data_IF_180570535394
#
_entry.id   IF_180570535394
#
_cell.length_a   1.000
_cell.length_b   1.000
_cell.length_c   1.000
_cell.angle_alpha   90.00
_cell.angle_beta   90.00
_cell.angle_gamma   90.00
#
_symmetry.space_group_name_H-M   'P 1'
#
loop_
_entity.id
_entity.type
_entity.pdbx_description
1 polymer ?
#
# COMPACT_ATOMS: atom_id res chain seq x y z
N UNK A 1 -32.43 30.13 37.34
CA UNK A 1 -33.48 29.44 37.88
C UNK A 1 -33.07 30.14 39.32
N UNK A 2 -33.81 30.27 40.04
CA UNK A 2 -34.02 30.73 41.57
C UNK A 2 -33.73 29.34 42.60
N UNK A 3 -33.20 29.74 43.65
CA UNK A 3 -32.95 28.50 44.31
C UNK A 3 -34.04 28.74 45.86
N UNK A 4 -35.35 27.61 45.18
CA UNK A 4 -36.46 27.66 46.03
C UNK A 4 -35.80 26.82 47.73
N UNK A 5 -36.38 27.64 48.66
CA UNK A 5 -35.92 26.73 50.51
C UNK A 5 -37.10 25.40 50.45
N UNK A 6 -36.41 25.09 51.94
CA UNK A 6 -37.52 23.72 52.25
C UNK A 6 -38.73 24.09 52.14
N UNK A 7 -39.15 24.89 52.34
CA UNK A 7 -40.53 25.95 52.62
C UNK A 7 -40.64 26.46 51.08
N UNK A 8 -41.99 26.34 50.14
CA UNK A 8 -42.42 26.35 49.40
C UNK A 8 -42.08 27.91 48.78
N UNK A 9 -41.92 28.72 50.17
CA UNK A 9 -42.39 30.92 49.81
C UNK A 9 -41.47 31.45 50.11
N UNK A 10 -40.35 30.53 49.90
CA UNK A 10 -38.86 31.66 50.06
C UNK A 10 -37.67 31.09 49.01
N UNK A 11 -37.40 32.63 48.28
CA UNK A 11 -36.40 32.41 47.44
C UNK A 11 -35.32 33.15 48.40
N UNK A 12 -34.08 32.06 48.37
CA UNK A 12 -33.05 31.93 48.94
C UNK A 12 -31.89 32.72 47.96
N UNK A 13 -30.48 33.58 47.83
CA UNK A 13 -29.98 34.05 47.52
C UNK A 13 -29.29 32.77 47.42
N UNK A 14 -28.13 33.00 46.49
CA UNK A 14 -26.67 31.69 46.03
C UNK A 14 -26.02 32.07 47.35
N UNK A 15 -25.10 30.87 47.61
CA UNK A 15 -24.44 31.15 48.51
C UNK A 15 -22.97 30.51 47.99
N UNK A 16 -21.80 30.78 48.67
CA UNK A 16 -20.02 30.30 48.37
C UNK A 16 -20.25 28.86 47.69
N UNK A 17 -20.98 27.69 48.50
CA UNK A 17 -21.02 26.68 48.28
C UNK A 17 -21.57 26.34 46.67
N UNK A 18 -23.08 27.18 46.24
CA UNK A 18 -23.46 27.13 44.90
C UNK A 18 -22.57 27.50 43.86
N UNK A 19 -21.65 28.84 44.49
CA UNK A 19 -21.02 29.03 43.52
C UNK A 19 -19.95 28.00 42.92
N UNK A 20 -18.93 27.32 43.74
CA UNK A 20 -18.13 26.33 44.33
C UNK A 20 -18.60 24.98 43.10
N UNK A 21 -20.04 25.08 43.17
CA UNK A 21 -20.48 23.59 42.59
C UNK A 21 -20.80 23.96 41.43
N UNK A 22 -21.23 25.12 41.06
CA UNK A 22 -21.10 25.89 39.39
C UNK A 22 -20.14 26.06 38.71
N UNK A 23 -18.82 26.17 39.71
CA UNK A 23 -17.49 26.50 39.15
C UNK A 23 -17.06 24.93 38.35
N UNK A 24 -17.27 24.13 39.45
CA UNK A 24 -16.43 23.04 39.22
C UNK A 24 -17.55 22.08 37.86
N UNK A 25 -18.91 22.54 37.95
CA UNK A 25 -19.63 22.03 36.94
C UNK A 25 -19.09 22.71 35.39
N UNK A 26 -19.07 24.11 35.54
CA UNK A 26 -18.78 24.56 34.37
C UNK A 26 -17.64 24.35 33.66
N UNK A 27 -16.42 24.17 34.88
CA UNK A 27 -15.31 23.00 34.04
C UNK A 27 -15.76 21.74 33.76
N UNK A 28 -15.97 20.75 34.27
CA UNK A 28 -16.69 20.00 34.05
C UNK A 28 -17.13 19.88 32.22
N UNK A 29 -18.39 20.38 32.24
CA UNK A 29 -19.20 20.56 31.02
C UNK A 29 -18.03 21.19 29.96
N UNK A 30 -17.30 22.35 29.92
CA UNK A 30 -16.35 22.97 29.41
C UNK A 30 -15.24 21.88 28.83
N UNK A 31 -14.79 20.91 29.19
CA UNK A 31 -13.59 19.91 29.42
C UNK A 31 -14.45 19.09 28.58
N UNK A 32 -15.79 18.82 28.81
CA UNK A 32 -16.72 17.69 27.85
C UNK A 32 -17.28 18.36 26.74
N UNK A 33 -17.74 19.12 26.27
CA UNK A 33 -17.55 20.22 25.49
C UNK A 33 -16.27 20.10 24.22
N UNK A 34 -15.14 20.31 24.57
CA UNK A 34 -13.85 20.60 24.35
C UNK A 34 -13.23 19.12 23.75
N UNK A 35 -13.42 18.24 24.51
CA UNK A 35 -13.34 17.11 24.07
C UNK A 35 -14.31 16.51 23.28
N UNK A 36 -15.82 16.94 23.31
CA UNK A 36 -15.96 16.34 22.21
C UNK A 36 -15.87 17.13 20.86
N UNK A 37 -15.95 18.17 20.65
CA UNK A 37 -15.46 18.96 19.41
C UNK A 37 -14.20 18.42 18.56
N UNK A 38 -13.08 18.06 19.96
CA UNK A 38 -11.66 17.90 19.24
C UNK A 38 -12.23 16.15 18.83
N UNK A 39 -12.69 15.41 19.29
CA UNK A 39 -12.73 14.47 18.80
C UNK A 39 -14.12 14.23 17.00
N UNK A 40 -15.38 15.41 17.10
CA UNK A 40 -15.52 15.77 15.78
C UNK A 40 -15.08 16.00 14.79
N UNK A 41 -13.90 16.65 14.81
CA UNK A 41 -12.82 17.33 14.30
C UNK A 41 -12.04 16.37 13.67
N UNK A 42 -12.07 15.52 14.25
CA UNK A 42 -10.79 13.88 13.94
C UNK A 42 -11.74 13.58 12.89
N UNK A 43 -12.83 13.19 13.78
CA UNK A 43 -13.68 12.22 12.78
C UNK A 43 -13.94 12.73 11.27
N UNK A 44 -14.23 14.05 11.42
CA UNK A 44 -14.40 14.84 9.64
C UNK A 44 -13.07 15.15 9.04
N UNK A 45 -11.60 15.01 9.93
CA UNK A 45 -10.75 14.58 9.28
C UNK A 45 -10.59 13.43 8.61
N UNK A 46 -11.15 12.44 9.27
CA UNK A 46 -11.11 11.11 8.51
C UNK A 46 -11.52 10.69 7.42
N UNK A 47 -13.27 11.51 8.04
CA UNK A 47 -13.67 11.24 6.96
C UNK A 47 -13.13 11.79 5.16
N UNK A 48 -12.43 12.76 5.71
CA UNK A 48 -11.89 13.45 4.47
C UNK A 48 -10.61 12.49 3.92
N UNK A 49 -9.82 12.20 4.90
CA UNK A 49 -8.85 11.37 4.13
C UNK A 49 -9.38 9.63 3.47
N UNK A 50 -10.27 9.08 4.06
CA UNK A 50 -11.17 8.23 3.19
C UNK A 50 -11.28 8.31 1.88
N UNK A 51 -12.20 9.40 1.70
CA UNK A 51 -12.83 9.97 0.46
C UNK A 51 -11.46 10.67 -0.31
N UNK A 52 -10.64 11.31 0.21
CA UNK A 52 -9.53 11.66 -0.48
C UNK A 52 -8.41 10.74 -1.20
N UNK A 53 -8.71 9.46 -0.21
CA UNK A 53 -8.04 7.70 -0.80
C UNK A 53 -8.73 7.56 -1.62
N UNK A 54 -9.94 6.94 -2.17
CA UNK A 54 -10.72 6.98 -2.70
C UNK A 54 -10.57 7.89 -4.01
N UNK A 55 -10.60 8.79 -4.07
CA UNK A 55 -10.11 9.76 -5.55
C UNK A 55 -9.02 9.39 -5.72
N UNK A 56 -8.11 9.31 -5.11
CA UNK A 56 -6.70 8.77 -5.40
C UNK A 56 -6.60 7.47 -6.01
N UNK A 57 -7.66 6.83 -5.70
CA UNK A 57 -7.06 5.29 -5.80
C UNK A 57 -7.33 4.94 -7.43
N UNK A 58 -8.92 5.79 -7.60
CA UNK A 58 -9.55 6.09 -9.46
C UNK A 58 -8.52 6.22 -9.71
N UNK A 59 -7.10 7.29 -9.44
CA UNK A 59 -6.96 7.66 -10.56
C UNK A 59 -5.19 6.77 -10.36
N UNK A 60 -4.87 6.17 -9.37
CA UNK A 60 -4.06 5.09 -9.44
C UNK A 60 -4.14 3.62 -10.31
N UNK A 61 -5.55 3.80 -10.12
CA UNK A 61 -5.88 2.29 -10.92
C UNK A 61 -5.74 2.20 -12.30
N UNK A 62 -5.23 1.21 -13.10
CA UNK A 62 -5.44 1.45 -14.63
C UNK A 62 -6.91 1.51 -15.01
N UNK A 63 -6.70 1.99 -16.59
CA UNK A 63 -8.03 2.26 -16.53
C UNK A 63 -8.80 0.87 -17.48
N UNK A 64 -10.03 0.78 -17.91
CA UNK A 64 -10.76 -0.67 -18.17
C UNK A 64 -10.30 -0.74 -19.59
N UNK A 65 -10.04 0.36 -20.76
CA UNK A 65 -9.03 0.15 -21.67
C UNK A 65 -7.85 -0.25 -21.81
N UNK A 66 -7.01 0.25 -20.76
CA UNK A 66 -5.52 -0.13 -20.93
C UNK A 66 -5.75 -1.91 -20.52
N UNK A 67 -6.54 -2.00 -19.42
CA UNK A 67 -6.99 -3.84 -19.58
C UNK A 67 -7.13 -4.48 -20.53
N UNK A 68 -8.24 -4.52 -21.30
CA UNK A 68 -8.52 -4.50 -22.57
C UNK A 68 -7.89 -4.72 -23.63
N UNK A 69 -6.65 -3.74 -23.78
CA UNK A 69 -5.91 -3.88 -24.83
C UNK A 69 -4.48 -4.95 -24.51
N UNK A 70 -4.03 -4.79 -23.26
CA UNK A 70 -3.45 -6.18 -22.55
C UNK A 70 -4.08 -7.36 -22.98
N UNK A 71 -5.15 -7.39 -22.60
CA UNK A 71 -5.83 -8.97 -22.23
C UNK A 71 -5.55 -9.72 -23.81
N UNK A 72 -6.24 -8.38 -25.16
CA UNK A 72 -6.43 -9.09 -26.14
C UNK A 72 -5.30 -9.14 -26.87
N UNK A 73 -3.87 -8.21 -26.14
CA UNK A 73 -2.52 -8.87 -26.81
C UNK A 73 -1.77 -9.63 -26.05
N UNK A 74 -2.22 -10.15 -24.62
CA UNK A 74 -2.20 -11.65 -24.29
C UNK A 74 -2.70 -12.51 -24.86
N UNK A 75 -3.87 -12.62 -24.85
CA UNK A 75 -5.02 -13.72 -25.71
C UNK A 75 -4.05 -14.03 -26.79
N UNK A 76 -3.81 -12.97 -27.88
CA UNK A 76 -3.15 -13.10 -28.93
C UNK A 76 -1.79 -14.04 -28.67
N UNK A 77 -0.60 -13.85 -27.80
CA UNK A 77 0.51 -14.46 -27.45
C UNK A 77 1.39 -13.55 -26.03
N UNK A 78 0.81 -14.54 -25.11
CA UNK A 78 1.38 -13.95 -24.73
C UNK A 78 2.94 -15.11 -24.59
N UNK A 79 4.25 -14.27 -24.82
CA UNK A 79 5.39 -15.39 -25.12
C UNK A 79 5.80 -15.63 -24.15
N UNK A 80 6.90 -17.14 -24.09
CA UNK A 80 7.28 -17.86 -23.30
C UNK A 80 8.37 -17.40 -22.59
N UNK A 81 8.42 -17.76 -21.16
CA UNK A 81 9.79 -17.30 -20.76
C UNK A 81 11.45 -16.66 -21.31
N UNK A 82 11.10 -18.38 -22.31
CA UNK A 82 12.12 -18.80 -22.57
C UNK A 82 12.45 -17.41 -23.55
N UNK A 83 11.59 -17.01 -25.11
CA UNK A 83 11.77 -16.68 -25.67
C UNK A 83 11.59 -14.94 -25.54
N UNK A 84 11.51 -14.47 -23.93
CA UNK A 84 11.38 -13.27 -23.50
C UNK A 84 12.62 -13.76 -22.58
N UNK A 85 13.51 -14.71 -22.43
CA UNK A 85 14.72 -14.58 -21.88
C UNK A 85 14.95 -14.71 -20.29
N UNK A 86 13.70 -14.04 -19.50
CA UNK A 86 13.05 -14.16 -18.31
C UNK A 86 14.35 -15.13 -17.50
N UNK A 87 14.58 -16.33 -17.95
CA UNK A 87 15.25 -17.54 -17.07
C UNK A 87 17.07 -16.96 -16.62
N UNK A 88 17.34 -15.86 -17.50
CA UNK A 88 18.88 -15.58 -17.77
C UNK A 88 19.46 -14.79 -17.12
N UNK A 89 20.32 -14.63 -16.11
CA UNK A 89 21.21 -13.81 -15.44
C UNK A 89 21.33 -12.44 -16.33
N UNK A 90 21.42 -12.83 -17.19
CA UNK A 90 21.82 -11.34 -18.29
C UNK A 90 20.86 -11.16 -19.29
N UNK A 91 19.83 -11.36 -18.71
CA UNK A 91 18.78 -10.69 -19.35
C UNK A 91 18.63 -8.95 -19.22
N UNK A 92 17.85 -8.18 -20.29
CA UNK A 92 17.92 -7.01 -20.45
C UNK A 92 16.68 -5.98 -20.82
N UNK A 93 15.82 -6.01 -20.32
CA UNK A 93 14.68 -5.15 -20.91
C UNK A 93 14.79 -3.46 -21.92
N UNK A 94 15.61 -3.43 -22.38
CA UNK A 94 16.14 -2.24 -23.18
C UNK A 94 15.15 -2.54 -24.46
N UNK A 95 15.15 -3.59 -25.06
CA UNK A 95 14.46 -4.09 -26.52
C UNK A 95 12.52 -4.14 -26.40
N UNK A 96 12.55 -4.19 -25.33
CA UNK A 96 11.08 -4.47 -24.97
C UNK A 96 10.19 -3.30 -24.41
N UNK A 97 8.87 -3.08 -24.96
CA UNK A 97 8.19 -2.04 -24.91
C UNK A 97 7.79 -2.29 -23.47
N UNK A 98 6.58 -0.80 -23.17
CA UNK A 98 6.19 -1.05 -21.80
C UNK A 98 4.91 -1.85 -21.67
N UNK A 99 4.52 -2.58 -22.92
CA UNK A 99 3.71 -3.51 -22.83
C UNK A 99 4.01 -5.13 -22.64
N UNK A 100 5.17 -5.09 -23.43
CA UNK A 100 5.80 -6.42 -23.37
C UNK A 100 6.54 -6.35 -21.64
N UNK A 101 7.00 -5.83 -21.33
CA UNK A 101 7.45 -6.19 -20.06
C UNK A 101 5.88 -6.24 -18.43
N UNK A 102 5.19 -5.52 -19.00
CA UNK A 102 3.42 -6.19 -18.40
C UNK A 102 3.00 -7.85 -18.86
N UNK A 103 3.13 -7.77 -20.04
CA UNK A 103 3.15 -9.14 -20.65
C UNK A 103 4.34 -10.33 -19.92
N UNK A 104 5.42 -9.77 -19.59
CA UNK A 104 6.44 -10.69 -19.08
C UNK A 104 6.21 -11.18 -17.75
N UNK A 105 5.90 -9.78 -16.98
CA UNK A 105 5.17 -9.89 -15.58
C UNK A 105 4.27 -10.96 -15.49
N UNK A 106 3.08 -10.42 -16.12
CA UNK A 106 2.49 -11.71 -16.20
C UNK A 106 2.87 -13.27 -16.63
N UNK A 107 3.52 -13.25 -17.46
CA UNK A 107 4.20 -14.88 -17.82
C UNK A 107 5.44 -15.23 -16.21
N UNK A 108 5.86 -14.78 -15.49
CA UNK A 108 6.48 -14.41 -14.03
C UNK A 108 5.19 -15.19 -13.45
N UNK A 109 3.85 -15.09 -13.18
CA UNK A 109 2.90 -15.08 -12.13
C UNK A 109 2.58 -16.80 -12.87
N UNK A 110 1.94 -16.35 -14.44
CA UNK A 110 1.80 -17.81 -14.81
C UNK A 110 2.76 -18.75 -14.57
N UNK A 111 3.75 -18.79 -14.94
CA UNK A 111 5.32 -20.04 -14.81
C UNK A 111 5.63 -20.23 -13.53
N UNK A 112 4.89 -19.98 -12.75
CA UNK A 112 5.35 -19.85 -11.33
C UNK A 112 4.13 -20.38 -10.76
N UNK A 113 2.96 -20.38 -11.25
CA UNK A 113 1.49 -21.42 -11.37
C UNK A 113 0.65 -20.56 -9.88
N UNK A 114 1.38 -19.43 -10.11
CA UNK A 114 0.26 -18.30 -8.86
C UNK A 114 -1.26 -18.41 -9.12
N UNK A 115 -1.48 -18.06 -10.85
CA UNK A 115 -2.97 -18.87 -10.70
C UNK A 115 -3.60 -19.57 -10.64
N UNK A 116 -3.51 -20.87 -11.20
CA UNK A 116 -4.05 -22.20 -10.21
C UNK A 116 -3.71 -22.16 -8.92
N UNK A 117 -2.79 -22.08 -7.99
CA UNK A 117 -2.35 -22.21 -6.53
C UNK A 117 -3.31 -21.74 -5.90
N UNK A 118 -3.57 -20.16 -6.58
CA UNK A 118 -4.43 -19.36 -5.36
C UNK A 118 -5.66 -18.72 -5.87
N UNK A 119 -5.99 -19.52 -6.64
CA UNK A 119 -7.22 -19.23 -7.54
C UNK A 119 -7.45 -17.82 -8.22
N UNK A 120 -6.16 -17.03 -8.49
CA UNK A 120 -5.93 -15.71 -9.33
C UNK A 120 -6.69 -15.76 -10.27
N UNK A 121 -7.31 -14.86 -10.59
CA UNK A 121 -8.15 -14.11 -11.68
C UNK A 121 -7.35 -13.77 -12.74
N UNK A 122 -7.07 -14.03 -13.78
CA UNK A 122 -6.46 -13.38 -15.12
C UNK A 122 -6.39 -12.17 -15.39
N UNK A 123 -7.92 -11.70 -15.15
CA UNK A 123 -8.11 -10.01 -15.76
C UNK A 123 -7.65 -8.92 -14.24
N UNK A 124 -8.17 -9.54 -12.86
CA UNK A 124 -7.32 -9.10 -11.69
C UNK A 124 -5.86 -8.82 -11.73
N UNK A 125 -5.00 -9.75 -12.24
CA UNK A 125 -4.14 -9.95 -12.26
C UNK A 125 -3.34 -8.74 -13.33
N UNK A 126 -3.82 -8.58 -14.12
CA UNK A 126 -3.46 -7.52 -15.08
C UNK A 126 -3.77 -6.10 -14.92
N UNK A 127 -4.88 -5.79 -14.55
CA UNK A 127 -5.41 -4.72 -13.98
C UNK A 127 -4.28 -4.11 -13.07
N UNK A 128 -3.71 -5.17 -11.68
CA UNK A 128 -3.01 -5.17 -10.45
C UNK A 128 -1.22 -4.88 -11.34
N UNK A 129 -0.78 -5.59 -12.19
CA UNK A 129 0.58 -5.40 -12.69
C UNK A 129 0.22 -3.57 -13.49
N UNK A 130 -0.92 -4.05 -13.87
CA UNK A 130 -0.86 -2.15 -14.96
C UNK A 130 -0.88 -1.26 -13.80
N UNK A 131 -1.84 -1.19 -12.63
CA UNK A 131 -2.14 -0.22 -11.49
C UNK A 131 -0.58 0.00 -11.20
N UNK A 132 0.51 -1.41 -10.44
CA UNK A 132 1.79 -1.20 -10.45
C UNK A 132 2.32 -0.56 -10.87
N UNK A 133 2.76 -0.79 -11.99
CA UNK A 133 3.25 0.00 -13.39
C UNK A 133 2.81 1.39 -12.94
N UNK A 134 1.59 2.00 -13.26
CA UNK A 134 1.16 3.77 -13.29
C UNK A 134 1.45 3.81 -12.11
N UNK A 135 2.00 3.65 -11.14
CA UNK A 135 2.22 3.78 -10.18
C UNK A 135 3.90 4.15 -9.46
N UNK A 136 4.62 3.85 -10.67
CA UNK A 136 6.12 4.14 -10.60
C UNK A 136 6.04 5.43 -11.37
N UNK A 137 6.80 6.22 -11.22
CA UNK A 137 7.39 7.89 -11.71
C UNK A 137 8.02 7.94 -12.80
N UNK A 138 7.58 7.89 -13.55
CA UNK A 138 8.30 7.97 -15.29
C UNK A 138 8.98 8.76 -15.27
N UNK A 139 9.27 10.16 -14.69
CA UNK A 139 10.18 11.04 -14.52
C UNK A 139 11.67 11.13 -13.55
N UNK A 140 11.26 9.95 -12.91
CA UNK A 140 12.94 9.52 -11.87
C UNK A 140 13.54 8.50 -12.84
N UNK A 141 15.12 8.68 -13.44
CA UNK A 141 15.63 8.43 -14.14
C UNK A 141 15.87 7.14 -14.04
N UNK A 142 15.84 6.48 -12.56
CA UNK A 142 16.69 5.27 -11.78
C UNK A 142 15.20 4.01 -11.41
N UNK A 143 14.80 4.38 -10.10
CA UNK A 143 13.77 4.39 -9.24
C UNK A 143 12.38 4.05 -10.17
N UNK A 144 12.39 3.58 -10.99
CA UNK A 144 10.91 4.05 -11.58
C UNK A 144 10.57 1.74 -12.68
N UNK A 145 9.28 1.90 -13.36
CA UNK A 145 9.16 0.19 -12.99
C UNK A 145 9.99 -0.49 -13.73
N UNK A 146 11.19 -0.10 -14.80
CA UNK A 146 11.87 -0.62 -15.11
C UNK A 146 12.49 -1.32 -14.37
N UNK A 147 13.42 -0.53 -13.12
CA UNK A 147 13.72 -1.00 -12.49
C UNK A 147 13.45 -2.44 -11.31
N UNK A 148 11.92 -1.83 -11.25
CA UNK A 148 11.61 -2.71 -10.19
C UNK A 148 10.97 -4.42 -11.38
N UNK A 149 10.57 -4.11 -12.32
CA UNK A 149 10.55 -5.11 -13.67
C UNK A 149 11.96 -6.02 -13.16
N UNK A 150 12.90 -5.40 -13.83
CA UNK A 150 14.29 -5.78 -13.78
C UNK A 150 14.42 -7.05 -12.09
N UNK A 151 14.17 -6.19 -11.29
CA UNK A 151 14.21 -6.91 -9.31
C UNK A 151 13.52 -8.06 -9.19
N UNK A 152 12.15 -7.73 -10.64
CA UNK A 152 11.70 -9.44 -10.20
C UNK A 152 11.87 -10.09 -11.54
N UNK A 153 12.22 -9.85 -12.18
CA UNK A 153 12.79 -10.91 -13.17
C UNK A 153 14.17 -11.56 -12.75
N UNK A 154 14.91 -10.83 -11.86
CA UNK A 154 16.06 -11.59 -11.44
C UNK A 154 15.62 -12.42 -10.27
N UNK A 155 14.58 -12.11 -9.34
CA UNK A 155 14.33 -12.96 -8.23
C UNK A 155 13.08 -13.76 -9.28
N UNK A 156 12.52 -13.88 -9.94
CA UNK A 156 12.16 -15.15 -11.11
C UNK A 156 13.22 -16.13 -11.47
N UNK A 157 14.14 -15.66 -11.98
CA UNK A 157 15.76 -16.94 -12.02
C UNK A 157 16.01 -16.92 -11.32
N UNK A 158 16.62 -16.35 -10.11
CA UNK A 158 16.91 -17.05 -8.76
C UNK A 158 16.02 -18.51 -8.39
N UNK A 159 14.52 -17.98 -8.30
CA UNK A 159 13.80 -19.42 -7.90
C UNK A 159 13.40 -20.45 -9.20
N UNK A 160 13.83 -20.18 -10.61
CA UNK A 160 13.57 -20.95 -11.76
C UNK A 160 14.99 -21.75 -11.68
N UNK A 161 15.71 -20.59 -12.06
CA UNK A 161 16.66 -21.17 -12.84
C UNK A 161 18.18 -21.71 -11.24
N UNK A 162 17.86 -20.77 -10.50
CA UNK A 162 18.82 -21.16 -9.29
C UNK A 162 18.24 -21.72 -8.27
N UNK A 163 17.21 -22.61 -8.51
CA UNK A 163 16.32 -24.01 -8.00
C UNK A 163 16.00 -23.75 -6.36
N UNK A 164 16.08 -22.19 -6.37
CA UNK A 164 15.50 -21.50 -4.65
C UNK A 164 14.35 -21.99 -4.94
N UNK A 165 13.54 -22.21 -5.55
CA UNK A 165 11.71 -21.78 -5.36
C UNK A 165 11.60 -23.81 -4.67
N UNK A 166 12.64 -24.53 -5.04
CA UNK A 166 12.31 -26.10 -3.88
C UNK A 166 12.75 -26.49 -2.45
N UNK A 167 13.05 -24.67 -2.46
CA UNK A 167 13.32 -24.22 -0.82
C UNK A 167 12.08 -23.54 0.01
N UNK A 168 11.57 -22.66 -0.62
CA UNK A 168 10.18 -22.03 -0.45
C UNK A 168 9.14 -22.86 -0.63
N UNK A 169 8.03 -22.03 0.46
CA UNK A 169 6.63 -21.87 0.62
C UNK A 169 6.10 -21.45 -0.86
N UNK A 170 5.23 -22.02 -1.59
CA UNK A 170 4.28 -20.97 -2.39
C UNK A 170 3.80 -19.92 -1.92
N UNK A 171 3.29 -19.39 -0.87
CA UNK A 171 2.96 -18.27 -0.25
C UNK A 171 4.26 -17.17 -0.15
N UNK A 172 5.47 -18.05 0.46
CA UNK A 172 6.69 -17.15 0.50
C UNK A 172 7.35 -16.70 -0.95
N UNK A 173 6.88 -17.60 -1.92
CA UNK A 173 7.60 -17.76 -3.28
C UNK A 173 6.28 -15.91 -4.14
N UNK A 174 5.15 -16.24 -4.01
CA UNK A 174 4.09 -15.13 -4.24
C UNK A 174 4.83 -14.12 -3.35
N UNK A 175 5.14 -13.51 -1.71
CA UNK A 175 5.17 -12.69 -1.35
C UNK A 175 6.58 -11.75 -2.03
N UNK A 176 7.74 -12.53 -2.35
CA UNK A 176 8.80 -12.34 -3.10
C UNK A 176 8.59 -11.16 -4.50
N UNK A 177 8.10 -12.15 -5.33
CA UNK A 177 7.73 -11.69 -6.57
C UNK A 177 6.56 -10.60 -6.18
N UNK A 178 5.73 -10.32 -5.70
CA UNK A 178 5.23 -9.04 -5.01
C UNK A 178 5.50 -7.80 -4.61
N UNK A 179 6.79 -7.86 -3.55
CA UNK A 179 7.23 -7.33 -3.28
C UNK A 179 8.27 -6.75 -4.15
N UNK A 180 9.31 -7.56 -5.34
CA UNK A 180 10.06 -6.96 -5.97
C UNK A 180 9.26 -6.19 -6.96
N UNK A 181 7.79 -6.51 -7.20
CA UNK A 181 7.47 -5.49 -8.08
C UNK A 181 7.04 -3.81 -7.29
N UNK A 182 6.83 -4.12 -6.24
CA UNK A 182 6.30 -3.10 -5.20
C UNK A 182 7.63 -2.08 -4.24
N UNK A 183 8.16 -2.91 -4.46
CA UNK A 183 9.65 -1.98 -3.95
C UNK A 183 10.03 -0.50 -3.39
N UNK A 184 10.05 -0.07 -4.80
CA UNK A 184 9.92 1.46 -4.83
C UNK A 184 8.83 2.16 -5.54
N UNK A 185 7.75 1.46 -5.05
CA UNK A 185 6.66 2.01 -5.53
C UNK A 185 6.29 3.48 -5.38
N UNK A 186 6.24 4.68 -5.58
CA UNK A 186 5.90 5.90 -5.95
C UNK A 186 7.37 6.51 -5.31
N UNK A 187 8.59 6.01 -5.87
CA UNK A 187 9.93 6.40 -5.49
C UNK A 187 10.24 7.60 -6.03
N UNK A 188 10.36 9.25 -5.20
CA UNK A 188 10.69 10.32 -5.70
C UNK A 188 12.09 10.60 -6.39
N UNK A 189 12.78 9.81 -6.51
CA UNK A 189 14.36 10.15 -6.64
C UNK A 189 15.35 10.85 -5.98
N UNK A 190 14.94 11.11 -4.41
CA UNK A 190 15.64 11.10 -3.02
C UNK A 190 15.50 10.11 -2.28
N UNK A 191 16.51 10.63 -1.30
CA UNK A 191 16.80 8.92 0.23
C UNK A 191 15.83 9.79 0.93
N UNK A 192 16.33 8.49 2.13
CA UNK A 192 15.82 8.46 3.66
C UNK A 192 16.37 10.52 3.83
N UNK A 193 17.52 9.95 3.70
CA UNK A 193 18.56 11.36 4.60
C UNK A 193 18.10 12.80 3.85
N UNK A 194 17.43 13.35 2.15
CA UNK A 194 16.70 13.88 2.59
C UNK A 194 15.82 14.48 2.73
N UNK A 195 14.73 13.02 2.74
CA UNK A 195 13.26 13.47 3.36
C UNK A 195 13.56 13.78 5.07
N UNK A 196 13.82 13.34 5.84
CA UNK A 196 14.31 13.56 7.01
C UNK A 196 15.39 15.38 6.82
N UNK A 197 15.91 16.28 6.37
CA UNK A 197 16.51 16.77 6.45
C UNK A 197 15.08 18.14 6.10
N UNK A 198 14.12 17.86 5.16
CA UNK A 198 13.22 18.94 4.25
C UNK A 198 12.15 18.64 5.02
N UNK A 199 11.99 18.17 6.37
CA UNK A 199 11.08 17.72 7.47
C UNK A 199 9.88 17.43 6.80
N UNK A 200 10.03 16.92 5.46
CA UNK A 200 8.55 16.20 4.57
C UNK A 200 8.16 15.55 5.55
N UNK A 201 6.42 15.56 5.61
CA UNK A 201 5.13 14.74 6.28
C UNK A 201 5.37 12.82 6.50
N UNK A 202 6.15 12.90 5.32
CA UNK A 202 6.44 11.03 5.84
C UNK A 202 8.09 11.05 6.73
N UNK A 203 8.59 11.82 7.11
CA UNK A 203 9.32 11.72 8.47
C UNK A 203 9.05 11.97 9.67
N UNK A 204 7.51 12.46 9.74
CA UNK A 204 6.68 12.60 11.01
C UNK A 204 5.82 11.08 11.16
N UNK A 205 5.74 10.56 9.92
CA UNK A 205 5.39 9.21 10.22
C UNK A 205 6.18 8.00 10.45
N UNK A 206 7.26 7.68 10.34
CA UNK A 206 8.29 6.67 10.43
C UNK A 206 9.46 7.43 11.21
N UNK A 207 10.30 6.37 11.94
CA UNK A 207 11.48 6.94 12.02
C UNK A 207 12.59 6.12 11.74
N UNK A 208 12.46 4.96 11.13
CA UNK A 208 13.42 4.21 10.24
C UNK A 208 12.59 3.91 9.12
N UNK A 209 13.52 3.63 7.98
CA UNK A 209 12.94 3.20 6.67
C UNK A 209 11.85 3.81 6.09
N UNK A 210 11.81 5.18 5.96
CA UNK A 210 10.47 5.84 5.79
C UNK A 210 9.91 5.20 4.56
N UNK A 211 10.84 5.34 3.43
CA UNK A 211 10.29 5.15 2.07
C UNK A 211 9.94 3.78 1.68
N UNK A 212 10.68 2.86 2.65
CA UNK A 212 10.62 1.77 2.53
C UNK A 212 9.02 1.22 2.93
N UNK A 213 8.87 1.82 4.22
CA UNK A 213 7.24 1.88 4.45
C UNK A 213 6.49 2.32 3.65
N UNK A 214 6.62 3.74 2.83
CA UNK A 214 5.71 4.28 2.25
C UNK A 214 5.31 3.69 0.85
N UNK A 215 6.26 2.79 0.41
CA UNK A 215 6.41 1.59 -0.98
C UNK A 215 5.60 0.53 -0.20
N UNK A 216 5.24 0.25 0.67
CA UNK A 216 4.72 -0.82 1.47
C UNK A 216 3.09 -0.42 1.53
N UNK A 217 3.08 0.55 2.09
CA UNK A 217 1.62 1.52 1.98
C UNK A 217 1.01 1.81 0.89
N UNK A 218 1.95 2.05 -0.13
CA UNK A 218 1.77 1.86 -1.53
C UNK A 218 0.83 0.19 -2.17
N UNK A 219 1.88 -0.57 -1.65
CA UNK A 219 1.56 -1.75 -2.36
C UNK A 219 0.15 -2.59 -1.81
N UNK A 220 0.30 -2.41 -0.31
CA UNK A 220 -1.12 -2.74 0.35
C UNK A 220 -2.26 -1.80 -0.11
N UNK A 221 -2.33 -0.26 -0.50
CA UNK A 221 -3.16 0.64 -1.54
C UNK A 221 -3.81 -0.14 -3.07
N UNK A 222 -2.50 -0.63 -3.81
CA UNK A 222 -3.30 -1.16 -4.73
C UNK A 222 -3.81 -2.58 -4.44
N UNK A 223 -3.26 -3.11 -3.20
CA UNK A 223 -3.53 -4.55 -3.34
C UNK A 223 -5.49 -4.47 -2.77
N UNK A 224 -5.83 -3.40 -1.99
CA UNK A 224 -6.90 -3.25 -1.37
C UNK A 224 -8.03 -2.82 -2.43
N UNK A 225 -7.23 -1.96 -3.58
CA UNK A 225 -8.10 -1.25 -4.35
C UNK A 225 -9.11 -1.71 -5.66
N UNK A 226 -10.39 -1.62 -5.51
CA UNK A 226 -11.84 -3.03 -6.17
C UNK A 226 -11.17 -2.86 -7.69
N UNK A 227 -10.84 -4.37 -8.00
CA UNK A 227 -10.67 -5.41 -9.28
C UNK A 227 -9.01 -5.28 -9.19
N UNK A 228 -8.25 -4.88 -8.12
CA UNK A 228 -6.72 -5.40 -7.90
C UNK A 228 -6.28 -6.19 -6.47
N UNK A 229 -7.32 -6.55 -6.53
CA UNK A 229 -7.54 -7.86 -5.00
C UNK A 229 -6.61 -9.26 -5.56
N UNK A 230 -5.81 -9.30 -6.14
CA UNK A 230 -4.99 -10.87 -6.22
C UNK A 230 -4.65 -11.70 -5.32
N UNK A 231 -4.65 -11.01 -4.39
CA UNK A 231 -4.93 -12.40 -3.45
C UNK A 231 -6.30 -12.49 -2.40
N UNK A 232 -6.95 -11.69 -3.61
CA UNK A 232 -8.69 -12.52 -3.28
C UNK A 232 -9.19 -14.10 -2.44
N UNK A 233 -8.18 -14.92 -3.00
CA UNK A 233 -8.46 -16.04 -3.11
C UNK A 233 -7.58 -17.00 -2.16
N UNK A 234 -6.89 -15.69 -1.10
CA UNK A 234 -6.31 -16.62 -0.24
C UNK A 234 -7.42 -16.77 1.61
N UNK A 235 -6.95 -17.31 2.68
CA UNK A 235 -7.50 -17.46 3.80
C UNK A 235 -7.24 -16.46 4.23
N UNK A 236 -8.00 -15.78 5.19
CA UNK A 236 -7.57 -14.52 6.12
C UNK A 236 -6.28 -14.70 6.79
N UNK A 237 -5.62 -15.87 7.29
CA UNK A 237 -4.40 -16.32 7.70
C UNK A 237 -3.27 -16.02 6.84
N UNK A 238 -3.80 -16.85 5.57
CA UNK A 238 -2.95 -16.99 4.85
C UNK A 238 -2.41 -15.24 3.91
N UNK A 239 -3.34 -14.31 4.20
CA UNK A 239 -3.43 -12.95 3.52
C UNK A 239 -2.46 -11.87 4.50
N UNK A 240 -2.94 -12.71 5.31
CA UNK A 240 -1.77 -11.61 7.00
C UNK A 240 -0.39 -12.25 7.00
N UNK A 241 -0.29 -13.73 6.43
CA UNK A 241 0.91 -14.03 6.70
C UNK A 241 1.73 -13.40 5.25
N UNK A 242 1.10 -13.65 3.90
CA UNK A 242 1.33 -12.85 2.91
C UNK A 242 1.34 -11.46 3.13
N UNK A 243 0.98 -10.78 3.72
CA UNK A 243 1.27 -9.33 3.97
C UNK A 243 2.62 -8.91 4.64
N UNK A 244 2.59 -9.84 5.67
CA UNK A 244 4.19 -9.67 6.92
C UNK A 244 5.02 -9.92 5.85
N UNK A 245 5.16 -10.98 4.95
CA UNK A 245 6.15 -11.44 4.34
C UNK A 245 6.56 -10.10 3.16
N UNK A 246 5.65 -9.86 2.94
CA UNK A 246 5.86 -8.66 1.60
C UNK A 246 6.52 -7.38 2.63
N UNK A 247 5.87 -7.06 3.80
CA UNK A 247 6.35 -5.74 4.61
C UNK A 247 8.09 -6.50 4.89
N UNK A 248 7.82 -7.37 5.22
CA UNK A 248 9.45 -7.54 5.69
C UNK A 248 10.53 -7.65 4.83
N UNK A 249 10.24 -8.19 3.26
CA UNK A 249 10.72 -8.12 1.94
C UNK A 249 11.26 -6.79 1.30
N UNK A 250 10.19 -6.10 1.46
CA UNK A 250 10.50 -4.11 1.43
C UNK A 250 11.34 -3.92 1.84
N UNK A 251 10.89 -3.89 3.53
CA UNK A 251 11.51 -3.10 4.32
C UNK A 251 13.72 -3.76 4.49
N UNK A 252 13.45 -4.92 4.03
CA UNK A 252 14.55 -5.19 3.62
C UNK A 252 15.62 -4.51 2.19
N UNK A 253 15.06 -3.76 1.94
CA UNK A 253 15.17 -3.28 0.85
C UNK A 253 15.75 -2.31 1.13
N UNK A 254 15.99 -1.45 2.50
CA UNK A 254 16.94 -0.64 3.37
C UNK A 254 18.10 -1.06 3.28
N UNK A 255 19.07 -0.22 2.82
CA UNK A 255 20.23 -0.71 2.79
C UNK A 255 21.14 -0.34 4.34
N UNK A 256 20.52 0.19 4.72
CA UNK A 256 21.09 0.44 6.43
C UNK A 256 20.46 0.02 7.49
N UNK A 257 19.48 -1.12 7.37
CA UNK A 257 19.35 -2.80 7.62
C UNK A 257 20.04 -3.98 7.47
N UNK A 258 20.48 -3.85 5.93
CA UNK A 258 21.30 -4.88 5.94
C UNK A 258 22.51 -4.97 6.43
N UNK A 259 23.50 -3.67 6.56
CA UNK A 259 24.86 -3.30 7.27
C UNK A 259 24.62 -3.22 8.20
#
# INVERSE_FOLDING_TARGET
MNKMGETFDKIKAFNKNDEQFLEAFAIFCGLGIQNTQMYETVEMAMAKQVVTLEVLSYHASATENEIEELQVTAAMTVPSAHSLKLLDFSFSDFDLSEVETALAAIRMFTDLNFLQNFQMKYEVLCRWILSVKKNYRRHVAYHNWRHAFNTAQCMFAVLKSGRIQNKLTDLETLALIIATLSHDLDHRGVNNAFIKRSEHPLAQLYCHSMMEHHHFDQCVMILNTPGNEILSGLSLDEYKMTLKMIEQAILATDLAMYM
#
